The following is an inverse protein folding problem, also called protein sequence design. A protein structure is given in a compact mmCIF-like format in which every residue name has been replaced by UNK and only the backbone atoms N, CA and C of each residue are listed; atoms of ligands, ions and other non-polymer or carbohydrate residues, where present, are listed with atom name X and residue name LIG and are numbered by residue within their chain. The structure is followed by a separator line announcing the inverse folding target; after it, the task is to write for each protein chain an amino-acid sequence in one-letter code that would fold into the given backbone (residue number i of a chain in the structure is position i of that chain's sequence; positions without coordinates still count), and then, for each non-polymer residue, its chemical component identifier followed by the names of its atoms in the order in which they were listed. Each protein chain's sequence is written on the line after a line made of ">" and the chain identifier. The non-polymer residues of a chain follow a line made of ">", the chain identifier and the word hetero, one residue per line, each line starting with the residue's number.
data_IF_289250488131
#
_entry.id   IF_289250488131
#
_cell.length_a   1.000
_cell.length_b   1.000
_cell.length_c   1.000
_cell.angle_alpha   90.00
_cell.angle_beta   90.00
_cell.angle_gamma   90.00
#
_symmetry.space_group_name_H-M   'P 1'
#
loop_
_entity.id
_entity.type
_entity.pdbx_description
1 polymer ?
#
# COMPACT_ATOMS: atom_id res chain seq x y z
N UNK A 1 -26.79 8.92 -11.77
CA UNK A 1 -27.85 7.35 -11.33
C UNK A 1 -28.84 6.98 -11.47
N UNK A 2 -29.59 8.02 -10.68
CA UNK A 2 -30.85 8.63 -10.81
C UNK A 2 -31.40 9.36 -12.02
N UNK A 3 -31.23 10.29 -12.52
CA UNK A 3 -30.78 11.13 -13.63
C UNK A 3 -30.86 10.13 -15.16
N UNK A 4 -30.18 8.87 -14.78
CA UNK A 4 -29.78 7.81 -16.03
C UNK A 4 -30.91 6.43 -15.55
N UNK A 5 -31.95 6.74 -14.48
CA UNK A 5 -33.26 5.56 -14.52
C UNK A 5 -33.02 5.15 -13.58
N UNK A 6 -31.80 4.95 -12.32
CA UNK A 6 -31.32 3.91 -11.13
C UNK A 6 -31.19 4.93 -9.89
N UNK A 7 -32.65 5.23 -9.54
CA UNK A 7 -32.31 5.91 -8.75
C UNK A 7 -32.10 5.02 -7.02
N UNK A 8 -31.09 5.21 -6.54
CA UNK A 8 -30.63 4.23 -5.85
C UNK A 8 -31.68 5.04 -3.99
N UNK A 9 -31.88 5.86 -4.28
CA UNK A 9 -33.21 6.93 -3.13
C UNK A 9 -33.79 5.56 -2.55
N UNK A 10 -34.39 5.12 -1.17
CA UNK A 10 -35.03 4.34 -0.65
C UNK A 10 -34.70 2.69 -0.76
N UNK A 11 -33.85 2.25 -1.26
CA UNK A 11 -33.29 1.04 -1.65
C UNK A 11 -31.75 0.64 -0.51
N UNK A 12 -31.70 1.48 0.28
CA UNK A 12 -30.43 1.25 0.99
C UNK A 12 -30.89 0.30 2.33
N UNK A 13 -30.08 -0.79 2.36
CA UNK A 13 -30.41 -1.85 3.43
C UNK A 13 -29.64 -1.66 4.73
N UNK A 14 -28.08 -1.72 4.05
CA UNK A 14 -26.95 -1.50 4.96
C UNK A 14 -26.29 -0.30 4.41
N UNK A 15 -25.57 0.03 5.59
CA UNK A 15 -24.00 1.21 4.83
C UNK A 15 -22.96 1.16 5.79
N UNK A 16 -21.74 0.98 5.45
CA UNK A 16 -20.89 1.50 6.32
C UNK A 16 -19.68 2.34 5.28
N UNK A 17 -19.64 3.46 6.30
CA UNK A 17 -18.75 4.20 6.02
C UNK A 17 -17.14 3.97 6.37
N UNK A 18 -16.29 4.56 5.43
CA UNK A 18 -14.90 3.91 5.71
C UNK A 18 -13.96 5.41 4.85
N UNK A 19 -13.67 6.19 6.16
CA UNK A 19 -12.90 7.44 6.07
C UNK A 19 -11.54 7.11 5.78
N UNK A 20 -10.69 8.14 5.56
CA UNK A 20 -9.46 8.08 5.88
C UNK A 20 -8.87 7.95 7.13
N UNK A 21 -9.40 8.42 8.18
CA UNK A 21 -9.28 8.38 9.58
C UNK A 21 -9.49 6.62 9.94
N UNK A 22 -10.46 6.31 9.64
CA UNK A 22 -10.92 4.57 9.82
C UNK A 22 -9.84 3.41 9.32
N UNK A 23 -9.34 4.34 7.49
CA UNK A 23 -8.35 3.67 6.95
C UNK A 23 -7.22 3.45 8.24
N UNK A 24 -6.67 4.54 8.23
CA UNK A 24 -5.48 4.97 9.17
C UNK A 24 -5.62 4.21 10.49
N UNK A 25 -6.72 3.86 10.79
CA UNK A 25 -6.68 3.35 12.42
C UNK A 25 -6.62 2.19 12.31
N UNK A 26 -7.39 1.75 10.97
CA UNK A 26 -7.42 -0.12 10.86
C UNK A 26 -6.41 -0.74 9.92
N UNK A 27 -5.21 -0.01 9.38
CA UNK A 27 -4.40 -0.64 8.90
C UNK A 27 -3.27 0.01 8.87
N UNK A 28 -3.41 0.88 9.99
CA UNK A 28 -1.81 1.49 10.28
C UNK A 28 -1.46 2.25 9.39
N UNK A 29 -2.44 2.11 8.21
CA UNK A 29 -1.15 3.44 6.69
C UNK A 29 -1.78 5.10 7.32
N UNK A 30 -0.04 5.71 7.39
CA UNK A 30 -0.28 6.82 7.16
C UNK A 30 -0.92 7.69 6.38
N UNK A 31 -2.18 8.36 7.30
CA UNK A 31 -2.91 9.56 6.77
C UNK A 31 -4.22 8.83 6.19
N UNK A 32 -4.37 7.46 5.90
CA UNK A 32 -5.36 6.46 5.55
C UNK A 32 -5.14 5.97 4.19
N UNK A 33 -3.85 6.56 3.61
CA UNK A 33 -3.29 6.52 2.48
C UNK A 33 -3.16 4.84 1.76
N UNK A 34 -3.79 4.88 0.71
CA UNK A 34 -4.33 3.50 0.29
C UNK A 34 -3.12 2.87 -0.88
N UNK A 35 -1.76 3.60 -1.12
CA UNK A 35 -0.60 3.53 -1.68
C UNK A 35 0.49 3.81 -1.37
N UNK A 36 -0.02 4.25 -0.42
CA UNK A 36 1.88 5.35 0.74
C UNK A 36 1.92 6.05 0.06
N UNK A 37 3.37 6.67 -0.70
CA UNK A 37 3.65 8.08 -1.12
C UNK A 37 2.78 8.28 -2.55
N UNK A 38 2.37 9.67 -2.95
CA UNK A 38 1.97 9.72 -4.03
C UNK A 38 2.60 9.58 -5.23
N UNK A 39 2.15 9.07 -6.22
CA UNK A 39 2.92 8.99 -7.48
C UNK A 39 2.89 9.81 -8.32
N UNK A 40 2.28 10.95 -7.85
CA UNK A 40 2.35 12.52 -9.09
C UNK A 40 3.29 12.92 -9.46
N UNK A 41 4.62 12.28 -9.22
CA UNK A 41 5.63 13.12 -9.66
C UNK A 41 6.65 12.26 -10.41
N UNK A 42 7.33 12.22 -11.45
CA UNK A 42 7.91 11.72 -12.17
C UNK A 42 8.81 10.27 -11.71
N UNK A 43 9.60 10.91 -10.44
CA UNK A 43 10.27 10.27 -9.35
C UNK A 43 10.27 9.71 -8.86
N UNK A 44 8.95 9.80 -8.09
CA UNK A 44 8.35 9.78 -7.21
C UNK A 44 8.33 7.81 -6.58
N UNK A 45 8.30 6.77 -7.45
CA UNK A 45 8.50 5.78 -7.51
C UNK A 45 10.13 5.18 -6.97
N UNK A 46 10.94 6.10 -7.70
CA UNK A 46 12.08 5.85 -6.66
C UNK A 46 12.60 6.44 -5.57
N UNK A 47 11.28 7.44 -4.83
CA UNK A 47 11.64 7.78 -3.91
C UNK A 47 11.06 6.71 -2.40
N UNK A 48 10.63 5.95 -3.36
CA UNK A 48 10.31 4.73 -2.00
C UNK A 48 11.36 4.34 -1.59
N UNK A 49 11.20 3.39 0.20
CA UNK A 49 11.95 2.66 0.70
C UNK A 49 12.37 1.64 0.23
N UNK A 50 13.37 1.68 0.17
CA UNK A 50 14.07 0.23 -0.37
C UNK A 50 13.59 -0.90 0.45
N UNK A 51 13.78 -1.98 0.08
CA UNK A 51 13.22 -3.03 0.60
C UNK A 51 14.00 -4.27 1.90
N UNK A 52 15.70 -3.53 2.10
CA UNK A 52 16.55 -3.77 2.71
C UNK A 52 17.14 -2.25 3.47
N UNK A 53 16.85 -2.20 5.11
CA UNK A 53 17.68 -1.44 5.58
C UNK A 53 18.97 -1.07 5.16
N UNK A 54 19.28 0.42 4.70
CA UNK A 54 20.88 0.77 4.88
C UNK A 54 21.48 1.19 5.87
N UNK A 55 20.56 0.76 7.51
CA UNK A 55 21.89 1.31 8.26
C UNK A 55 22.00 -0.09 9.47
N UNK A 56 20.58 -0.80 9.41
CA UNK A 56 20.55 -2.18 10.16
C UNK A 56 20.80 -3.11 9.38
N UNK A 57 21.57 -4.08 9.42
CA UNK A 57 21.67 -5.57 9.22
C UNK A 57 20.59 -6.44 9.60
N UNK A 58 19.97 -6.94 8.67
CA UNK A 58 19.05 -8.39 8.80
C UNK A 58 17.48 -7.42 8.97
N UNK A 59 16.92 -6.48 8.63
CA UNK A 59 16.34 -5.15 8.80
C UNK A 59 15.78 -5.17 7.43
N UNK A 60 14.61 -5.93 6.98
CA UNK A 60 14.12 -5.41 5.62
C UNK A 60 12.21 -4.68 6.00
N UNK A 61 11.72 -4.29 4.60
CA UNK A 61 10.64 -3.95 4.69
C UNK A 61 9.74 -4.38 3.24
N UNK A 62 8.78 -4.74 3.24
CA UNK A 62 7.93 -5.59 2.24
C UNK A 62 6.64 -4.78 2.63
N UNK A 63 5.96 -4.57 1.57
CA UNK A 63 4.16 -3.75 1.20
C UNK A 63 4.16 -2.48 0.42
N UNK A 64 2.68 -2.06 0.87
CA UNK A 64 2.59 -0.97 -0.29
C UNK A 64 2.98 0.48 -0.49
N UNK A 65 4.28 0.72 0.90
CA UNK A 65 4.93 1.71 0.91
C UNK A 65 6.46 1.49 0.74
N UNK A 66 6.55 0.20 0.56
CA UNK A 66 8.17 0.36 -0.21
C UNK A 66 8.24 -0.14 -1.41
N UNK A 67 9.13 -0.07 -1.93
CA UNK A 67 9.44 -0.07 -3.16
C UNK A 67 8.72 -1.85 -3.59
N UNK A 68 8.77 -2.17 -5.13
CA UNK A 68 8.08 -1.27 -5.75
C UNK A 68 6.59 -0.37 -5.78
N UNK A 69 6.04 -0.47 -5.13
CA UNK A 69 4.59 0.37 -4.48
C UNK A 69 3.35 -0.06 -4.10
N UNK A 70 2.64 0.79 -3.92
CA UNK A 70 0.66 0.19 -3.41
C UNK A 70 0.09 -0.91 -4.58
N UNK A 71 -0.73 -1.41 -4.19
CA UNK A 71 -1.79 -2.03 -5.20
C UNK A 71 -1.30 -3.69 -4.68
N UNK A 72 -2.74 -4.50 -5.16
CA UNK A 72 -2.17 -6.31 -4.89
C UNK A 72 -0.79 -6.79 -5.35
N UNK A 73 -0.65 -6.55 -6.81
CA UNK A 73 0.53 -6.82 -7.59
C UNK A 73 1.88 -6.45 -6.93
N UNK A 74 1.94 -5.29 -6.72
CA UNK A 74 3.09 -4.26 -6.78
C UNK A 74 3.72 -4.92 -4.91
N UNK A 75 2.30 -4.93 -3.86
CA UNK A 75 2.96 -5.25 -2.45
C UNK A 75 2.92 -6.91 -2.73
N UNK A 76 2.55 -7.83 -3.67
CA UNK A 76 3.18 -9.26 -3.83
C UNK A 76 4.93 -9.09 -4.37
N UNK A 77 4.86 -8.44 -5.20
CA UNK A 77 6.16 -8.38 -5.69
C UNK A 77 7.01 -7.43 -4.48
N UNK A 78 7.24 -6.85 -3.81
CA UNK A 78 7.76 -6.03 -2.60
C UNK A 78 7.97 -6.97 -2.16
N UNK A 79 7.02 -8.44 -1.34
CA UNK A 79 7.47 -9.34 -0.22
C UNK A 79 8.33 -10.20 -1.28
N UNK A 80 8.45 -10.24 -2.51
CA UNK A 80 9.02 -11.34 -3.15
C UNK A 80 10.64 -11.37 -3.44
N UNK A 81 10.67 -9.83 -3.28
CA UNK A 81 11.81 -9.26 -3.60
C UNK A 81 12.75 -8.90 -2.36
N UNK A 82 11.65 -8.95 -1.15
CA UNK A 82 12.47 -8.58 0.36
C UNK A 82 12.95 -10.27 0.77
N UNK A 83 11.93 -11.35 0.39
CA UNK A 83 12.54 -12.61 0.83
C UNK A 83 13.68 -13.01 -0.12
N UNK A 84 14.05 -13.20 -1.48
CA UNK A 84 15.08 -12.80 -1.80
C UNK A 84 15.93 -12.57 -1.26
N UNK A 85 15.89 -11.14 -0.87
CA UNK A 85 16.85 -10.39 0.28
C UNK A 85 17.51 -11.22 1.24
N UNK A 86 16.71 -11.80 2.11
CA UNK A 86 16.68 -12.37 3.38
C UNK A 86 17.77 -13.62 2.80
N UNK A 87 16.73 -14.46 2.01
CA UNK A 87 17.75 -15.76 1.59
C UNK A 87 18.81 -15.24 0.92
N UNK A 88 19.36 -14.04 0.06
CA UNK A 88 20.40 -13.79 -0.51
C UNK A 88 21.46 -13.44 0.86
N UNK A 89 21.29 -12.78 1.76
CA UNK A 89 21.78 -12.41 2.74
C UNK A 89 22.53 -13.66 4.05
N UNK A 90 21.06 -14.74 4.25
CA UNK A 90 21.78 -15.95 5.11
C UNK A 90 22.79 -16.86 4.38
N UNK A 91 23.16 -16.99 3.02
CA UNK A 91 23.65 -17.39 2.35
C UNK A 91 25.29 -17.30 2.43
N UNK A 92 25.50 -15.74 2.82
CA UNK A 92 26.95 -14.64 3.13
C UNK A 92 27.52 -14.89 4.11
#
# INVERSE_FOLDING_TARGET
>A
LAERGFSLSGRLRETKILTPLELKNGSGAWQGALYGASANDRWAALRRPPNRSRYWRGLYFAGGTTHPGGGVPMVMLSGKVAAEMVLGDERE
#
